data_IF_352067719602
#
_entry.id   IF_352067719602
#
_cell.length_a   1.000
_cell.length_b   1.000
_cell.length_c   1.000
_cell.angle_alpha   90.00
_cell.angle_beta   90.00
_cell.angle_gamma   90.00
#
_symmetry.space_group_name_H-M   'P 1'
#
loop_
_entity.id
_entity.type
_entity.pdbx_description
1 polymer ?
#
# COMPACT_ATOMS: atom_id res chain seq x y z
N UNK A 1 -11.45 -14.60 26.15
CA UNK A 1 -11.78 -13.57 25.08
C UNK A 1 -11.21 -13.16 23.40
N UNK A 2 -11.47 -13.70 22.70
CA UNK A 2 -11.36 -13.87 20.83
C UNK A 2 -11.25 -12.68 20.47
N UNK A 3 -10.77 -11.50 21.08
CA UNK A 3 -10.61 -10.00 20.61
C UNK A 3 -10.48 -9.91 18.73
N UNK A 4 -8.96 -10.01 18.55
CA UNK A 4 -8.68 -10.08 17.54
C UNK A 4 -9.60 -10.40 15.92
N UNK A 5 -10.19 -12.02 16.86
CA UNK A 5 -11.05 -12.67 16.00
C UNK A 5 -11.95 -12.20 15.11
N UNK A 6 -13.07 -11.56 16.52
CA UNK A 6 -13.95 -10.93 16.18
C UNK A 6 -13.35 -9.41 15.64
N UNK A 7 -12.68 -8.83 15.35
CA UNK A 7 -12.19 -7.20 14.68
C UNK A 7 -11.81 -8.10 13.08
N UNK A 8 -11.13 -9.08 12.81
CA UNK A 8 -10.81 -10.13 11.51
C UNK A 8 -12.38 -10.09 10.88
N UNK A 9 -13.41 -10.31 11.74
CA UNK A 9 -14.96 -11.38 11.34
C UNK A 9 -15.33 -10.07 10.91
N UNK A 10 -15.27 -8.92 11.48
CA UNK A 10 -16.13 -7.60 11.23
C UNK A 10 -15.64 -7.03 9.73
N UNK A 11 -14.00 -7.28 9.63
CA UNK A 11 -12.94 -6.64 8.47
C UNK A 11 -13.45 -7.49 7.10
N UNK A 12 -14.07 -8.93 7.00
CA UNK A 12 -14.35 -9.38 6.56
C UNK A 12 -15.67 -9.23 5.98
N UNK A 13 -16.45 -9.02 6.57
CA UNK A 13 -18.00 -8.51 6.40
C UNK A 13 -17.79 -6.73 5.60
N UNK A 14 -17.13 -6.16 5.98
CA UNK A 14 -17.04 -4.93 5.46
C UNK A 14 -15.79 -4.35 4.19
N UNK A 15 -15.29 -5.90 3.68
CA UNK A 15 -14.34 -5.61 2.98
C UNK A 15 -14.58 -5.38 1.40
N UNK A 16 -15.64 -5.10 0.85
CA UNK A 16 -15.92 -4.70 -0.24
C UNK A 16 -16.70 -3.64 -0.31
N UNK A 17 -17.25 -2.99 0.92
CA UNK A 17 -17.49 -1.32 0.97
C UNK A 17 -17.24 -0.40 0.57
N UNK A 18 -17.33 0.57 0.75
CA UNK A 18 -17.13 2.10 0.51
C UNK A 18 -16.23 2.33 1.86
N UNK A 19 -15.82 3.40 1.88
CA UNK A 19 -14.76 4.02 2.48
C UNK A 19 -15.93 4.54 3.67
N UNK A 20 -16.59 5.11 3.42
CA UNK A 20 -17.71 5.58 4.32
C UNK A 20 -18.54 4.44 5.17
N UNK A 21 -18.73 3.70 4.28
CA UNK A 21 -19.76 2.39 4.96
C UNK A 21 -18.65 1.58 5.80
N UNK A 22 -17.50 1.74 5.68
CA UNK A 22 -16.51 0.91 6.18
C UNK A 22 -16.32 1.90 7.77
N UNK A 23 -16.57 2.96 7.52
CA UNK A 23 -15.49 3.91 8.67
C UNK A 23 -17.29 3.30 9.90
N UNK A 24 -18.38 3.90 8.97
CA UNK A 24 -19.48 3.95 10.13
C UNK A 24 -19.93 2.19 10.73
N UNK A 25 -19.62 1.18 10.39
CA UNK A 25 -19.68 -0.60 10.50
C UNK A 25 -18.38 -0.58 11.55
N UNK A 26 -17.06 -0.11 11.45
CA UNK A 26 -16.46 0.23 12.89
C UNK A 26 -16.60 0.76 13.89
N UNK A 27 -17.13 1.76 13.45
CA UNK A 27 -17.66 2.83 14.88
C UNK A 27 -18.95 1.83 15.38
N UNK A 28 -19.42 1.28 14.89
CA UNK A 28 -20.78 0.30 15.65
C UNK A 28 -20.31 -0.95 15.98
N UNK A 29 -19.30 -1.53 15.78
CA UNK A 29 -19.17 -3.05 15.47
C UNK A 29 -17.72 -2.83 16.67
N UNK A 30 -16.88 -2.33 15.44
CA UNK A 30 -15.38 -2.77 16.09
C UNK A 30 -14.91 -2.22 17.17
N UNK A 31 -15.50 -0.53 17.54
CA UNK A 31 -15.16 -0.07 18.38
C UNK A 31 -15.58 -0.40 19.54
N UNK A 32 -16.78 -0.67 19.75
CA UNK A 32 -16.74 -1.15 21.28
C UNK A 32 -16.02 -2.09 22.16
N UNK A 33 -15.95 -3.45 21.17
CA UNK A 33 -15.13 -4.65 20.81
C UNK A 33 -13.57 -3.95 21.62
N UNK A 34 -12.95 -3.16 21.00
CA UNK A 34 -11.74 -2.32 21.49
C UNK A 34 -12.00 -2.16 22.77
N UNK A 35 -12.79 -0.90 23.31
CA UNK A 35 -12.88 -0.29 24.11
C UNK A 35 -13.07 -1.05 25.48
N UNK A 36 -13.66 -2.63 25.37
CA UNK A 36 -13.88 -3.58 26.26
C UNK A 36 -12.48 -4.36 26.34
N UNK A 37 -11.65 -4.39 25.40
CA UNK A 37 -10.56 -4.73 25.60
C UNK A 37 -9.15 -4.01 25.84
N UNK A 38 -9.27 -2.82 25.75
CA UNK A 38 -8.92 -0.98 26.60
C UNK A 38 -9.20 -2.03 28.08
N UNK A 39 -10.37 -1.99 28.66
CA UNK A 39 -10.54 -1.87 29.68
C UNK A 39 -9.83 -3.26 30.70
N UNK A 40 -10.24 -4.35 29.90
CA UNK A 40 -9.58 -5.56 29.91
C UNK A 40 -8.22 -5.26 30.73
N UNK A 41 -7.04 -4.52 30.16
CA UNK A 41 -6.06 -4.36 29.36
C UNK A 41 -5.74 -3.66 31.19
N UNK A 42 -6.40 -2.18 31.54
CA UNK A 42 -6.38 -1.52 32.63
C UNK A 42 -6.23 -2.35 34.14
N UNK A 43 -7.56 -3.19 34.13
CA UNK A 43 -8.04 -3.98 35.05
C UNK A 43 -7.14 -5.03 35.54
N UNK A 44 -6.93 -5.54 34.29
CA UNK A 44 -5.57 -6.86 34.82
C UNK A 44 -3.92 -6.35 34.78
N UNK A 45 -3.61 -5.25 34.38
CA UNK A 45 -2.42 -4.68 34.59
C UNK A 45 -1.66 -4.77 35.77
N UNK A 46 -2.47 -4.44 36.99
CA UNK A 46 -2.08 -4.99 38.10
C UNK A 46 -1.87 -6.45 38.31
N UNK A 47 -2.44 -6.67 37.78
CA UNK A 47 -2.11 -8.44 38.06
C UNK A 47 -1.08 -9.07 37.82
N UNK A 48 0.15 -9.00 37.14
CA UNK A 48 0.51 -9.32 36.44
C UNK A 48 1.88 -8.84 37.04
N UNK A 49 3.27 -9.76 37.21
CA UNK A 49 4.59 -9.64 37.66
C UNK A 49 5.28 -8.53 36.74
N UNK A 50 5.84 -7.69 37.28
CA UNK A 50 6.35 -7.00 36.73
C UNK A 50 7.59 -7.64 35.81
N UNK A 51 8.32 -7.49 35.16
CA UNK A 51 9.18 -7.73 34.13
C UNK A 51 9.09 -9.42 33.18
N UNK A 52 8.01 -9.70 33.59
CA UNK A 52 7.46 -10.84 32.86
C UNK A 52 7.51 -11.12 31.45
N UNK A 53 7.34 -11.56 30.34
CA UNK A 53 7.00 -11.16 29.13
C UNK A 53 6.00 -11.31 28.76
N UNK A 54 4.67 -11.15 29.36
CA UNK A 54 3.40 -10.84 29.24
C UNK A 54 3.42 -9.61 29.92
N UNK A 55 3.57 -8.51 31.26
CA UNK A 55 3.74 -7.09 31.64
C UNK A 55 4.44 -6.87 30.19
N UNK A 56 5.69 -7.56 29.53
CA UNK A 56 6.06 -6.37 28.48
C UNK A 56 5.33 -6.24 27.05
N UNK A 57 4.11 -7.18 27.20
CA UNK A 57 3.27 -7.39 25.84
C UNK A 57 2.21 -6.48 26.46
N UNK A 58 1.66 -6.46 27.51
CA UNK A 58 0.96 -5.39 28.20
C UNK A 58 1.37 -4.04 28.18
N UNK A 59 2.38 -3.75 28.39
CA UNK A 59 2.25 -1.98 28.63
C UNK A 59 2.85 -1.75 27.48
N UNK A 60 3.67 -2.58 26.11
CA UNK A 60 3.44 -2.01 24.87
C UNK A 60 2.23 -2.20 24.16
N UNK A 61 1.26 -3.11 24.05
CA UNK A 61 -0.02 -2.72 24.16
C UNK A 61 -1.26 -1.67 24.83
N UNK A 62 -0.69 -1.38 25.89
CA UNK A 62 -1.71 -0.03 26.38
C UNK A 62 -1.01 1.17 26.14
N UNK A 63 0.19 1.39 25.61
CA UNK A 63 1.20 2.60 25.34
C UNK A 63 0.56 2.83 23.37
N UNK A 64 -0.50 1.66 23.22
CA UNK A 64 -0.87 1.78 21.68
C UNK A 64 -1.81 1.68 21.65
N UNK A 65 -2.68 1.59 22.40
CA UNK A 65 -3.93 1.03 22.15
C UNK A 65 -5.27 1.82 21.84
N UNK A 66 -4.65 3.47 21.61
CA UNK A 66 -5.07 4.72 20.78
C UNK A 66 -4.81 4.54 19.71
N UNK A 67 -3.32 4.03 19.46
CA UNK A 67 -2.72 4.54 17.66
C UNK A 67 -2.93 3.14 17.29
N UNK A 68 -3.76 2.18 17.74
CA UNK A 68 -4.20 1.01 17.12
C UNK A 68 -5.90 1.28 16.92
N UNK A 69 -6.61 1.93 17.38
CA UNK A 69 -7.96 2.59 17.19
C UNK A 69 -8.19 2.88 15.53
N UNK A 70 -6.90 3.75 14.96
CA UNK A 70 -7.04 5.01 14.29
C UNK A 70 -7.36 4.65 12.69
N UNK A 71 -7.67 3.10 11.90
CA UNK A 71 -8.35 2.46 11.26
C UNK A 71 -9.44 2.40 11.43
N UNK A 72 -10.00 2.95 12.47
CA UNK A 72 -11.78 3.06 12.74
C UNK A 72 -12.41 4.05 12.50
N UNK A 73 -11.54 5.00 12.47
CA UNK A 73 -11.95 6.38 12.15
C UNK A 73 -11.61 7.14 11.20
N UNK A 74 -10.86 6.32 9.82
CA UNK A 74 -10.74 6.46 8.74
C UNK A 74 -10.98 5.12 7.80
N UNK A 75 -12.05 4.79 7.31
CA UNK A 75 -12.34 4.09 6.03
C UNK A 75 -11.35 3.84 4.73
N UNK A 76 -10.58 4.49 4.98
CA UNK A 76 -9.31 4.52 3.77
C UNK A 76 -8.45 3.55 4.29
N UNK A 77 -8.06 3.63 5.50
CA UNK A 77 -7.11 2.52 6.20
C UNK A 77 -7.24 0.99 6.54
N UNK A 78 -6.32 -0.49 6.07
CA UNK A 78 -6.90 -1.47 6.92
C UNK A 78 -6.18 -1.59 8.14
N UNK A 79 -7.04 -2.37 9.01
CA UNK A 79 -6.52 -3.11 10.07
C UNK A 79 -5.20 -3.18 10.18
N UNK A 80 -4.34 -3.69 9.29
CA UNK A 80 -2.61 -3.80 9.72
C UNK A 80 -2.32 -3.36 7.83
N UNK A 81 -0.77 -3.95 8.33
CA UNK A 81 0.37 -3.57 7.15
C UNK A 81 0.16 -4.56 6.20
N UNK A 82 0.01 -5.66 6.45
CA UNK A 82 0.11 -6.87 5.69
C UNK A 82 0.26 -6.87 3.68
N UNK A 83 -0.81 -5.81 3.36
CA UNK A 83 -0.49 -5.98 2.02
C UNK A 83 0.66 -4.64 1.82
N UNK A 84 1.16 -4.22 2.70
CA UNK A 84 2.27 -3.21 2.55
C UNK A 84 3.70 -3.86 2.67
N UNK A 85 3.65 -5.21 3.69
CA UNK A 85 4.34 -5.98 3.82
C UNK A 85 4.58 -7.36 2.49
N UNK A 86 3.43 -7.51 2.01
CA UNK A 86 3.18 -8.25 0.94
C UNK A 86 3.97 -7.89 -0.30
N UNK A 87 3.69 -6.68 -0.62
CA UNK A 87 4.26 -5.53 -1.66
C UNK A 87 5.97 -5.40 -1.44
N UNK A 88 6.52 -5.23 -0.50
CA UNK A 88 7.91 -5.14 -0.58
C UNK A 88 8.33 -6.38 0.13
N UNK A 89 7.78 -7.35 0.35
CA UNK A 89 8.72 -8.75 0.50
C UNK A 89 9.75 -9.22 -0.64
N UNK A 90 9.56 -9.35 -1.85
CA UNK A 90 10.05 -9.33 -2.70
C UNK A 90 11.22 -8.45 -3.04
N UNK A 91 11.54 -7.28 -2.88
CA UNK A 91 12.57 -6.60 -2.53
C UNK A 91 13.72 -6.51 -1.37
N UNK A 92 12.68 -7.25 -0.23
CA UNK A 92 13.65 -7.51 1.46
C UNK A 92 14.18 -9.08 0.69
N UNK A 93 13.53 -9.95 -0.12
CA UNK A 93 14.27 -11.30 -0.69
C UNK A 93 15.56 -10.80 -1.82
N UNK A 94 15.21 -9.90 -2.46
CA UNK A 94 16.28 -9.33 -3.71
C UNK A 94 17.46 -8.84 -3.10
N UNK A 95 16.98 -7.87 -1.81
CA UNK A 95 18.64 -7.34 -1.21
C UNK A 95 19.60 -8.35 -1.04
N UNK A 96 19.20 -9.54 -0.52
CA UNK A 96 20.28 -10.60 -0.41
C UNK A 96 20.76 -10.56 -1.43
N UNK A 97 20.27 -10.65 -2.61
CA UNK A 97 21.19 -11.58 -4.01
C UNK A 97 21.26 -9.95 -5.15
N UNK A 98 21.42 -8.95 -4.77
CA UNK A 98 21.58 -7.99 -5.01
C UNK A 98 23.39 -7.91 -5.33
N UNK A 99 23.79 -8.51 -5.78
CA UNK A 99 25.99 -8.73 -6.05
C UNK A 99 26.36 -7.22 -6.10
N UNK A 100 25.07 -6.07 -6.93
CA UNK A 100 25.76 -4.68 -7.13
C UNK A 100 25.04 -3.48 -6.18
N UNK A 101 24.20 -3.76 -5.09
CA UNK A 101 23.81 -2.84 -4.57
C UNK A 101 25.12 -2.44 -3.13
N UNK A 102 25.92 -2.59 -3.64
CA UNK A 102 27.15 -2.31 -2.50
C UNK A 102 27.33 -0.49 -1.98
N UNK A 103 27.09 0.11 -2.37
CA UNK A 103 26.82 1.80 -1.99
C UNK A 103 25.80 2.10 -1.82
N UNK A 104 25.49 3.30 -1.09
CA UNK A 104 23.86 4.06 -0.45
C UNK A 104 23.39 4.72 -2.06
N UNK A 105 24.28 5.03 -2.78
CA UNK A 105 23.90 5.77 -4.08
C UNK A 105 23.25 4.17 -4.93
N UNK A 106 24.29 3.57 -4.87
CA UNK A 106 23.38 2.09 -5.72
C UNK A 106 22.27 1.30 -5.07
N UNK A 107 21.78 1.32 -4.05
CA UNK A 107 20.83 1.57 -3.20
C UNK A 107 19.46 3.02 -3.45
N UNK A 108 20.18 3.60 -3.39
CA UNK A 108 19.03 4.13 -4.20
C UNK A 108 18.69 4.83 -5.46
N UNK A 109 19.19 4.67 -6.26
CA UNK A 109 18.71 3.95 -7.99
C UNK A 109 17.96 2.51 -7.78
N UNK A 110 18.48 1.87 -7.25
CA UNK A 110 17.97 0.73 -7.39
C UNK A 110 16.05 0.96 -6.32
N UNK A 111 16.05 1.94 -5.64
CA UNK A 111 15.02 2.49 -4.85
C UNK A 111 14.11 2.84 -6.05
N UNK A 112 14.46 3.98 -6.35
CA UNK A 112 13.80 4.42 -7.90
C UNK A 112 13.67 3.90 -9.06
N UNK A 113 14.12 2.19 -9.62
CA UNK A 113 13.97 1.87 -10.52
C UNK A 113 12.75 0.43 -9.56
N UNK A 114 12.85 0.38 -8.18
CA UNK A 114 11.95 -0.63 -7.72
C UNK A 114 10.40 0.16 -7.89
N UNK A 115 10.36 1.99 -7.39
CA UNK A 115 9.09 2.28 -7.27
C UNK A 115 8.25 2.72 -9.02
N UNK A 116 9.31 2.77 -9.98
CA UNK A 116 8.77 3.05 -10.90
C UNK A 116 7.91 1.71 -11.77
N UNK A 117 8.73 0.26 -11.04
CA UNK A 117 8.46 -1.02 -11.56
C UNK A 117 6.88 -1.25 -10.50
N UNK A 118 6.68 -0.64 -9.26
CA UNK A 118 5.76 -0.90 -8.56
C UNK A 118 4.78 -0.19 -8.99
N UNK A 119 4.79 1.17 -9.56
CA UNK A 119 3.86 1.91 -10.18
C UNK A 119 3.33 1.37 -11.58
N UNK A 120 4.23 0.49 -12.40
CA UNK A 120 3.76 0.03 -12.97
C UNK A 120 2.67 -1.13 -13.49
N UNK A 121 3.00 -1.81 -11.98
CA UNK A 121 2.35 -2.67 -11.82
C UNK A 121 0.97 -2.21 -11.33
N UNK A 122 0.95 -1.23 -10.10
CA UNK A 122 -0.60 -0.37 -9.50
C UNK A 122 -1.40 -0.02 -10.97
N UNK A 123 -0.83 0.19 -11.95
CA UNK A 123 -1.69 0.90 -13.44
C UNK A 123 -1.56 -0.38 -14.13
N UNK A 124 -2.05 -1.80 -14.31
CA UNK A 124 -1.44 -3.06 -15.25
C UNK A 124 -1.17 -2.66 -16.43
N UNK A 125 0.37 -2.05 -16.29
CA UNK A 125 1.49 -1.42 -17.30
C UNK A 125 2.32 -2.65 -17.44
N UNK A 126 2.94 -3.26 -18.39
CA UNK A 126 3.82 -4.01 -18.58
C UNK A 126 5.11 -3.16 -18.08
N UNK A 127 6.14 -3.91 -17.45
CA UNK A 127 7.29 -2.12 -17.21
C UNK A 127 8.33 -2.42 -18.16
N UNK A 128 8.28 -3.67 -18.56
CA UNK A 128 9.24 -3.94 -19.75
C UNK A 128 8.82 -3.06 -20.80
N UNK A 129 8.06 -2.76 -21.46
CA UNK A 129 7.27 -1.89 -22.73
C UNK A 129 7.43 -0.19 -22.11
N UNK A 130 6.89 -0.32 -21.32
CA UNK A 130 7.17 1.42 -20.70
C UNK A 130 8.82 1.40 -20.69
N UNK A 131 9.41 0.97 -19.95
CA UNK A 131 10.92 0.46 -20.00
C UNK A 131 11.87 1.05 -21.29
N UNK A 132 11.57 0.16 -22.15
CA UNK A 132 12.14 -0.12 -23.16
C UNK A 132 11.96 1.24 -24.52
N UNK A 133 10.23 1.72 -23.96
CA UNK A 133 9.86 2.76 -25.18
C UNK A 133 10.67 4.32 -24.31
N UNK A 134 10.65 4.46 -22.89
CA UNK A 134 11.13 5.29 -22.15
C UNK A 134 12.13 5.91 -22.44
N UNK A 135 13.34 4.79 -22.31
CA UNK A 135 14.78 4.43 -22.82
C UNK A 135 15.04 4.76 -23.93
N UNK A 136 13.87 4.87 -25.24
CA UNK A 136 14.22 5.28 -26.73
C UNK A 136 14.06 6.48 -27.01
N UNK A 137 13.01 7.60 -25.92
CA UNK A 137 12.62 8.38 -26.40
C UNK A 137 13.22 9.50 -25.22
N UNK A 138 13.94 8.93 -24.01
CA UNK A 138 14.10 10.06 -22.97
C UNK A 138 15.40 11.05 -23.82
N UNK A 139 16.19 10.75 -24.61
CA UNK A 139 17.24 11.91 -25.07
C UNK A 139 16.54 12.62 -25.96
N UNK A 140 15.73 12.28 -26.64
CA UNK A 140 15.18 13.55 -27.74
C UNK A 140 13.63 14.00 -26.57
N UNK A 141 13.59 13.49 -25.51
CA UNK A 141 11.77 14.21 -24.95
C UNK A 141 12.18 15.32 -24.55
N UNK A 142 11.66 16.59 -24.21
CA UNK A 142 11.32 18.03 -23.67
C UNK A 142 11.77 17.81 -22.32
N UNK A 143 12.58 18.42 -22.07
CA UNK A 143 13.00 18.34 -20.09
C UNK A 143 12.19 19.16 -19.25
N UNK A 144 10.86 19.71 -19.86
CA UNK A 144 9.96 20.16 -19.29
C UNK A 144 8.77 19.25 -19.28
N UNK A 145 9.06 18.24 -20.33
CA UNK A 145 7.77 17.35 -20.37
C UNK A 145 7.69 16.08 -19.64
N UNK A 146 9.36 15.84 -19.19
CA UNK A 146 9.87 14.53 -18.84
C UNK A 146 8.43 13.79 -18.05
N UNK A 147 7.77 14.31 -17.36
CA UNK A 147 6.63 14.10 -16.23
C UNK A 147 5.13 13.24 -16.96
N UNK A 148 5.54 13.29 -18.56
CA UNK A 148 4.54 12.38 -19.29
C UNK A 148 5.59 11.02 -20.00
N UNK A 149 6.55 10.83 -19.35
CA UNK A 149 7.14 9.29 -19.41
C UNK A 149 6.89 9.00 -18.18
N UNK A 150 6.15 9.48 -17.32
CA UNK A 150 5.69 8.72 -15.81
C UNK A 150 4.94 7.35 -16.09
N UNK A 151 4.81 6.08 -15.91
CA UNK A 151 3.86 5.09 -15.60
C UNK A 151 2.31 5.52 -16.14
N UNK A 152 1.79 6.05 -15.33
CA UNK A 152 0.49 6.32 -15.74
C UNK A 152 0.03 7.85 -16.75
N UNK A 153 1.02 8.53 -16.90
CA UNK A 153 1.20 9.60 -18.11
C UNK A 153 0.94 8.81 -19.20
N UNK A 154 2.38 8.52 -19.38
CA UNK A 154 2.80 7.34 -20.65
C UNK A 154 1.42 6.72 -21.19
N UNK A 155 0.50 5.66 -19.87
CA UNK A 155 -0.47 5.05 -20.53
C UNK A 155 -1.57 5.58 -20.92
N UNK A 156 -1.80 6.70 -20.56
CA UNK A 156 -3.20 7.98 -21.07
C UNK A 156 -2.24 8.44 -22.90
N UNK A 157 -0.94 8.58 -23.01
CA UNK A 157 -0.51 9.31 -24.17
C UNK A 157 -0.37 7.91 -25.32
N UNK A 158 -0.54 7.27 -24.79
CA UNK A 158 -0.60 5.54 -25.55
C UNK A 158 -1.99 5.55 -26.06
N UNK A 159 -3.04 5.86 -24.84
CA UNK A 159 -4.41 5.33 -25.65
C UNK A 159 -5.17 6.59 -26.05
N UNK A 160 -4.29 7.79 -26.44
CA UNK A 160 -4.90 9.07 -27.06
C UNK A 160 -4.10 8.68 -28.39
N UNK A 161 -2.63 8.48 -28.42
CA UNK A 161 -2.23 8.41 -29.20
C UNK A 161 -2.79 7.08 -30.46
N UNK A 162 -3.79 5.64 -29.84
CA UNK A 162 -4.40 4.72 -30.94
C UNK A 162 -5.63 5.22 -30.75
N UNK A 163 -6.39 6.61 -30.93
CA UNK A 163 -7.52 6.56 -31.19
C UNK A 163 -7.75 7.44 -32.23
N UNK A 164 -6.45 8.53 -32.12
CA UNK A 164 -6.38 9.33 -33.23
C UNK A 164 -5.84 8.61 -34.59
N UNK A 165 -5.66 7.64 -34.15
CA UNK A 165 -5.14 6.95 -35.44
C UNK A 165 -5.93 5.53 -36.35
N UNK A 166 -6.96 5.60 -34.99
CA UNK A 166 -8.63 4.78 -35.65
C UNK A 166 -9.09 5.97 -36.37
N UNK A 167 -9.53 7.07 -35.98
CA UNK A 167 -10.33 8.23 -36.58
C UNK A 167 -9.77 8.75 -37.75
N UNK A 168 -8.25 8.39 -37.77
CA UNK A 168 -7.88 9.17 -38.86
C UNK A 168 -7.57 7.71 -40.09
N UNK A 169 -8.47 6.51 -39.80
CA UNK A 169 -7.85 5.36 -41.20
C UNK A 169 -9.55 5.49 -41.16
N UNK A 170 -10.70 5.86 -40.12
CA UNK A 170 -11.78 5.54 -40.35
C UNK A 170 -12.36 6.99 -42.06
N UNK A 171 -12.09 8.12 -41.72
CA UNK A 171 -12.29 9.11 -42.45
C UNK A 171 -11.45 8.79 -43.68
N UNK A 172 -10.48 8.85 -43.61
CA UNK A 172 -9.63 8.04 -45.12
C UNK A 172 -10.29 6.95 -45.93
N UNK A 173 -11.54 6.11 -44.94
CA UNK A 173 -12.12 5.08 -45.83
C UNK A 173 -13.55 5.34 -45.95
N UNK A 174 -13.62 6.47 -45.64
CA UNK A 174 -14.99 6.93 -45.93
C UNK A 174 -14.73 8.07 -46.82
#
# INVERSE_FOLDING_TARGET
>A
MDVFGQLYDIERDIKDKSSAERKEARQKLAKPIWENFGRWLEENAGLIKENSAIYKAFAYTMKRHKRLSVYMENGMLNIDNNPIESSIRPIALGRRNFLFSGSHDGAQRSAMLYSFMGTCKLHGINPMTWMEDVLKRINTHPSDKIHELLPPNWKKLQEETLEEKQENTILKTA
#
